data_IF_451703352225
#
_entry.id   IF_451703352225
#
_cell.length_a   1.000
_cell.length_b   1.000
_cell.length_c   1.000
_cell.angle_alpha   90.00
_cell.angle_beta   90.00
_cell.angle_gamma   90.00
#
_symmetry.space_group_name_H-M   'P 1'
#
loop_
_entity.id
_entity.type
_entity.pdbx_description
1 polymer ?
#
# COMPACT_ATOMS: atom_id res chain seq x y z
N UNK A 1 -30.62 28.22 18.97
CA UNK A 1 -29.98 27.94 18.36
C UNK A 1 -28.13 27.47 18.66
N UNK A 2 -27.80 27.84 19.38
CA UNK A 2 -26.62 27.16 20.64
C UNK A 2 -26.87 25.71 20.74
N UNK A 3 -27.86 25.48 21.59
CA UNK A 3 -27.89 24.42 21.77
C UNK A 3 -27.66 22.70 20.86
N UNK A 4 -28.48 23.75 19.51
CA UNK A 4 -28.33 22.01 18.93
C UNK A 4 -27.51 22.23 18.01
N UNK A 5 -26.40 23.28 17.87
CA UNK A 5 -24.88 23.26 17.52
C UNK A 5 -24.02 22.83 18.53
N UNK A 6 -24.04 22.61 20.01
CA UNK A 6 -23.69 22.22 20.75
C UNK A 6 -23.93 20.50 20.86
N UNK A 7 -25.53 20.13 20.38
CA UNK A 7 -25.74 19.02 20.86
C UNK A 7 -24.88 18.24 19.22
N UNK A 8 -25.23 18.60 18.43
CA UNK A 8 -24.33 17.87 16.74
C UNK A 8 -22.95 17.77 17.52
N UNK A 9 -22.05 18.95 17.98
CA UNK A 9 -20.96 18.74 18.23
C UNK A 9 -20.46 17.46 18.82
N UNK A 10 -21.42 17.18 20.48
CA UNK A 10 -20.91 16.67 20.84
C UNK A 10 -21.29 15.36 20.53
N UNK A 11 -22.61 15.11 19.97
CA UNK A 11 -21.99 13.71 19.02
C UNK A 11 -21.63 13.20 18.27
N UNK A 12 -21.01 14.37 17.38
CA UNK A 12 -20.01 14.21 16.47
C UNK A 12 -18.88 13.79 17.35
N UNK A 13 -18.33 14.48 18.20
CA UNK A 13 -17.06 14.32 19.06
C UNK A 13 -17.17 12.71 19.70
N UNK A 14 -18.18 12.49 20.09
CA UNK A 14 -18.64 11.22 20.92
C UNK A 14 -19.12 10.10 19.70
N UNK A 15 -19.02 10.26 18.31
CA UNK A 15 -19.31 9.19 17.14
C UNK A 15 -17.89 8.86 16.89
N UNK A 16 -17.08 10.32 16.86
CA UNK A 16 -15.84 9.64 16.60
C UNK A 16 -14.95 8.94 17.83
N UNK A 17 -15.47 9.21 18.80
CA UNK A 17 -14.59 8.34 20.19
C UNK A 17 -14.96 6.85 19.96
N UNK A 18 -16.16 6.41 19.94
CA UNK A 18 -16.65 5.32 19.71
C UNK A 18 -16.44 4.50 18.09
N UNK A 19 -16.07 5.51 16.89
CA UNK A 19 -15.54 4.92 15.86
C UNK A 19 -14.22 4.51 16.15
N UNK A 20 -13.26 5.19 17.22
CA UNK A 20 -11.63 5.62 17.04
C UNK A 20 -12.15 3.70 18.02
N UNK A 21 -12.87 3.33 19.21
CA UNK A 21 -12.98 2.48 20.04
C UNK A 21 -13.15 1.31 19.50
N UNK A 22 -13.85 1.28 18.39
CA UNK A 22 -14.63 -0.08 16.98
C UNK A 22 -13.49 -0.48 16.33
N UNK A 23 -12.48 0.55 16.02
CA UNK A 23 -11.28 0.26 14.96
C UNK A 23 -10.35 -0.49 15.94
N UNK A 24 -10.15 -0.16 17.08
CA UNK A 24 -8.91 -0.26 18.20
C UNK A 24 -9.40 -1.73 18.65
N UNK A 25 -10.71 -1.96 19.00
CA UNK A 25 -11.04 -3.20 19.54
C UNK A 25 -11.35 -4.53 18.12
N UNK A 26 -11.42 -3.84 17.07
CA UNK A 26 -11.52 -4.88 16.57
C UNK A 26 -10.09 -5.25 15.54
N UNK A 27 -8.69 -4.11 16.02
CA UNK A 27 -7.71 -4.88 16.11
C UNK A 27 -7.29 -6.03 16.50
N UNK A 28 -8.15 -5.35 18.42
CA UNK A 28 -7.48 -6.72 19.34
C UNK A 28 -8.16 -7.87 18.91
N UNK A 29 -9.78 -7.71 18.47
CA UNK A 29 -10.20 -8.81 18.34
C UNK A 29 -10.24 -9.89 17.09
N UNK A 30 -9.48 -8.87 15.94
CA UNK A 30 -8.55 -9.26 14.78
C UNK A 30 -7.24 -10.28 15.41
N UNK A 31 -6.73 -10.03 15.82
CA UNK A 31 -5.66 -10.59 16.37
C UNK A 31 -6.06 -11.74 17.59
N UNK A 32 -6.70 -11.74 18.07
CA UNK A 32 -7.51 -12.82 18.88
C UNK A 32 -7.55 -14.37 17.95
N UNK A 33 -8.86 -14.16 17.42
CA UNK A 33 -8.98 -14.56 16.20
C UNK A 33 -7.77 -14.96 15.17
N UNK A 34 -7.11 -14.25 14.58
CA UNK A 34 -6.00 -15.22 14.14
C UNK A 34 -4.92 -15.88 14.44
N UNK A 35 -4.90 -15.60 16.31
CA UNK A 35 -4.07 -16.39 16.85
C UNK A 35 -4.72 -18.29 17.27
N UNK A 36 -6.19 -17.92 17.14
CA UNK A 36 -7.09 -18.97 17.01
C UNK A 36 -6.80 -20.09 15.88
N UNK A 37 -6.44 -19.37 14.92
CA UNK A 37 -7.05 -20.19 13.45
C UNK A 37 -5.27 -21.18 13.09
N UNK A 38 -5.53 -21.99 12.53
CA UNK A 38 -4.96 -23.31 12.39
C UNK A 38 -3.64 -22.43 11.52
N UNK A 39 -2.59 -22.58 12.01
CA UNK A 39 -1.33 -22.16 11.49
C UNK A 39 -1.09 -23.53 9.97
N UNK A 40 -0.95 -22.67 8.97
CA UNK A 40 -1.09 -23.47 7.78
C UNK A 40 0.34 -23.34 7.80
N UNK A 41 1.08 -25.40 8.24
CA UNK A 41 2.01 -25.48 8.10
C UNK A 41 2.98 -25.77 6.95
N UNK A 42 2.73 -25.17 5.62
CA UNK A 42 2.97 -25.48 4.36
C UNK A 42 4.06 -24.22 4.34
N UNK A 43 5.39 -24.65 4.27
CA UNK A 43 6.78 -23.61 3.69
C UNK A 43 6.85 -23.19 2.66
N UNK A 44 6.98 -24.07 1.50
CA UNK A 44 7.12 -24.11 0.20
C UNK A 44 5.95 -23.51 -0.91
N UNK A 45 6.53 -22.86 -1.54
CA UNK A 45 5.58 -22.06 -2.72
C UNK A 45 6.61 -21.73 -3.59
N UNK A 46 5.21 -22.16 -4.66
CA UNK A 46 5.92 -21.36 -6.39
C UNK A 46 6.65 -20.03 -6.39
N UNK A 47 5.45 -19.50 -5.62
CA UNK A 47 5.92 -17.73 -5.46
C UNK A 47 5.66 -17.06 -4.13
N UNK A 48 6.14 -16.77 -4.18
CA UNK A 48 5.87 -15.43 -2.57
C UNK A 48 6.49 -14.13 -3.04
N UNK A 49 4.92 -13.81 -2.94
CA UNK A 49 4.39 -12.17 -3.04
C UNK A 49 4.79 -11.74 -1.85
N UNK A 50 5.51 -10.45 -1.61
CA UNK A 50 5.81 -9.82 0.03
C UNK A 50 5.28 -8.57 -0.16
N UNK A 51 4.14 -8.21 0.34
CA UNK A 51 2.86 -7.07 0.31
C UNK A 51 1.94 -7.67 -0.72
N UNK A 52 1.15 -7.29 0.28
CA UNK A 52 -0.48 -7.49 -0.30
C UNK A 52 -1.18 -6.01 -0.95
N UNK A 53 -0.24 -5.07 -1.15
CA UNK A 53 -0.82 -3.82 -1.44
C UNK A 53 -1.53 -3.58 -3.40
N UNK A 54 -1.25 -2.52 -3.83
CA UNK A 54 -1.54 -2.07 -4.87
C UNK A 54 -1.25 -3.30 -6.17
N UNK A 55 0.21 -3.31 -6.03
CA UNK A 55 0.81 -4.07 -6.95
C UNK A 55 0.58 -5.17 -6.95
N UNK A 56 1.08 -5.59 -5.67
CA UNK A 56 1.60 -7.14 -4.83
C UNK A 56 -0.29 -7.66 -5.43
N UNK A 57 -1.62 -7.52 -5.15
CA UNK A 57 -2.45 -7.57 -5.19
C UNK A 57 -2.67 -8.49 -6.53
N UNK A 58 -2.13 -7.55 -7.51
CA UNK A 58 -2.54 -7.88 -9.20
C UNK A 58 -1.39 -8.51 -9.41
N UNK A 59 0.01 -8.90 -8.90
CA UNK A 59 0.94 -9.89 -9.50
C UNK A 59 0.29 -11.07 -8.82
N UNK A 60 -0.11 -11.41 -7.52
CA UNK A 60 -0.26 -12.45 -7.07
C UNK A 60 -1.86 -13.01 -7.51
N UNK A 61 -2.83 -12.45 -7.94
CA UNK A 61 -4.44 -12.85 -8.99
C UNK A 61 -3.78 -13.26 -9.62
N UNK A 62 -2.88 -12.75 -10.88
CA UNK A 62 -1.82 -13.27 -12.05
C UNK A 62 -1.33 -14.17 -11.91
N UNK A 63 -0.55 -14.39 -10.92
CA UNK A 63 0.31 -15.84 -10.79
C UNK A 63 -0.55 -17.27 -10.50
N UNK A 64 -1.96 -16.96 -9.89
CA UNK A 64 -2.55 -17.86 -9.23
C UNK A 64 -3.60 -18.10 -10.34
N UNK A 65 -3.79 -17.68 -11.60
CA UNK A 65 -4.18 -18.10 -13.04
C UNK A 65 -3.78 -19.22 -13.12
N UNK A 66 -2.59 -19.89 -12.73
CA UNK A 66 -2.16 -21.11 -13.13
C UNK A 66 -2.76 -22.37 -12.28
N UNK A 67 -3.32 -22.86 -12.27
CA UNK A 67 -3.63 -23.68 -11.06
C UNK A 67 -2.32 -24.70 -10.64
N UNK A 68 -1.23 -24.81 -11.12
CA UNK A 68 -0.30 -25.27 -10.56
C UNK A 68 0.68 -24.91 -9.89
N UNK A 69 1.00 -23.59 -9.92
CA UNK A 69 1.41 -22.82 -9.26
C UNK A 69 1.12 -22.49 -7.95
N UNK A 70 1.67 -22.87 -6.27
CA UNK A 70 1.21 -22.25 -5.41
C UNK A 70 1.77 -20.45 -5.07
N UNK A 71 1.02 -19.91 -4.98
CA UNK A 71 1.21 -18.36 -4.89
C UNK A 71 1.21 -18.09 -3.04
N UNK A 72 1.83 -17.32 -2.24
CA UNK A 72 1.84 -16.90 -1.07
C UNK A 72 1.88 -15.36 -0.76
N UNK A 73 0.96 -15.03 -0.23
CA UNK A 73 1.34 -13.43 -0.36
C UNK A 73 1.17 -13.25 1.28
N UNK A 74 2.04 -12.72 1.57
CA UNK A 74 2.17 -12.14 3.25
C UNK A 74 2.49 -10.89 3.04
N UNK A 75 1.48 -10.34 4.13
CA UNK A 75 0.40 -8.89 4.17
C UNK A 75 1.25 -8.72 5.50
N UNK A 76 1.73 -7.16 5.90
CA UNK A 76 2.32 -6.68 7.26
C UNK A 76 1.03 -6.07 8.11
N UNK A 77 0.46 -5.78 7.21
CA UNK A 77 -1.02 -5.49 8.06
C UNK A 77 -2.32 -6.04 7.91
N UNK A 78 -3.49 -5.89 8.78
CA UNK A 78 -4.27 -6.73 8.55
C UNK A 78 -5.30 -6.88 7.13
N UNK A 79 -6.24 -7.92 7.57
CA UNK A 79 -7.65 -8.21 6.41
C UNK A 79 -8.31 -6.76 6.45
N UNK A 80 -8.64 -6.46 5.32
CA UNK A 80 -9.69 -5.66 5.33
C UNK A 80 -11.17 -5.93 6.00
N UNK A 81 -11.55 -4.97 6.53
CA UNK A 81 -13.02 -4.54 6.92
C UNK A 81 -14.02 -4.12 5.98
N UNK A 82 -15.26 -4.19 6.16
CA UNK A 82 -16.23 -3.60 5.00
C UNK A 82 -16.10 -2.54 5.64
N UNK A 83 -16.39 -1.71 6.87
CA UNK A 83 -15.93 -0.51 7.00
C UNK A 83 -15.20 0.39 6.29
N UNK A 84 -13.85 -0.21 6.19
CA UNK A 84 -12.27 0.51 5.47
C UNK A 84 -12.70 0.89 4.26
N UNK A 85 -14.01 -0.39 3.50
CA UNK A 85 -14.09 0.58 1.74
C UNK A 85 -15.38 1.87 1.52
N UNK A 86 -15.94 2.39 2.87
CA UNK A 86 -16.35 3.67 3.02
C UNK A 86 -15.33 4.61 2.47
N UNK A 87 -15.48 5.54 1.76
CA UNK A 87 -14.84 6.66 0.73
C UNK A 87 -14.20 7.67 1.98
N UNK A 88 -14.86 7.97 2.94
CA UNK A 88 -14.33 9.29 3.35
C UNK A 88 -13.66 8.28 5.20
N UNK A 89 -13.42 7.50 5.02
CA UNK A 89 -13.02 6.53 6.26
C UNK A 89 -11.80 6.50 5.82
N UNK A 90 -10.91 6.22 4.70
CA UNK A 90 -9.66 6.53 4.13
C UNK A 90 -8.72 7.47 4.88
N UNK A 91 -9.46 8.69 4.87
CA UNK A 91 -8.51 9.51 5.56
C UNK A 91 -8.49 9.93 6.91
N UNK A 92 -9.41 9.19 7.75
CA UNK A 92 -9.35 8.88 9.18
C UNK A 92 -8.26 7.94 9.48
N UNK A 93 -7.87 6.93 8.28
CA UNK A 93 -7.19 5.96 8.72
C UNK A 93 -5.76 5.91 8.87
N UNK A 94 -5.44 7.25 9.19
CA UNK A 94 -4.14 8.21 9.17
C UNK A 94 -3.23 7.92 10.61
N UNK A 95 -2.61 7.48 10.87
CA UNK A 95 -2.25 7.92 12.47
C UNK A 95 -2.87 6.33 13.23
N UNK A 96 -3.28 5.16 12.42
CA UNK A 96 -4.38 4.29 13.57
C UNK A 96 -3.36 3.11 13.20
N UNK A 97 -3.37 2.10 13.49
CA UNK A 97 -2.64 0.41 13.04
C UNK A 97 -2.87 0.52 11.76
N UNK A 98 -3.87 0.73 11.28
CA UNK A 98 -3.72 0.61 9.27
C UNK A 98 -3.00 1.28 8.37
N UNK A 99 -1.76 2.33 9.47
CA UNK A 99 -1.19 3.39 8.43
C UNK A 99 0.51 3.09 9.00
N UNK A 100 1.05 2.93 8.64
CA UNK A 100 2.75 2.45 8.82
C UNK A 100 3.34 4.08 9.73
N UNK A 101 2.39 5.15 9.92
CA UNK A 101 3.00 6.64 10.21
C UNK A 101 4.26 6.58 10.08
N UNK A 102 4.77 6.39 8.88
CA UNK A 102 6.29 6.90 8.58
C UNK A 102 6.28 8.02 8.32
N UNK A 103 7.79 8.93 9.46
CA UNK A 103 8.06 10.33 9.26
C UNK A 103 9.23 10.33 8.51
N UNK A 104 9.90 11.55 8.03
CA UNK A 104 10.77 11.47 7.05
C UNK A 104 11.65 12.18 8.54
N UNK A 105 13.01 12.13 8.16
CA UNK A 105 14.67 12.84 9.11
C UNK A 105 13.59 14.45 8.95
N UNK A 106 14.23 15.31 9.43
CA UNK A 106 14.18 16.73 9.37
C UNK A 106 14.32 17.46 7.90
N UNK A 107 13.81 17.96 7.03
CA UNK A 107 13.56 18.77 5.98
C UNK A 107 14.81 19.82 5.45
N UNK A 108 15.77 19.92 5.06
CA UNK A 108 16.54 20.99 5.05
C UNK A 108 16.11 22.49 4.20
N UNK A 109 15.21 21.61 3.55
CA UNK A 109 14.77 22.92 2.00
C UNK A 109 13.62 22.39 1.73
N UNK A 110 12.34 21.96 2.74
CA UNK A 110 11.11 21.80 2.35
C UNK A 110 10.31 21.82 4.32
N UNK A 111 9.20 21.50 4.21
CA UNK A 111 8.27 21.04 5.22
C UNK A 111 8.65 22.33 6.05
N UNK A 112 8.91 23.30 6.21
CA UNK A 112 9.70 24.13 7.00
C UNK A 112 8.44 25.28 7.92
N UNK A 113 6.79 24.80 7.32
CA UNK A 113 5.78 24.95 8.24
C UNK A 113 5.11 23.88 9.26
N UNK A 114 5.78 22.97 9.23
CA UNK A 114 5.51 21.83 10.12
C UNK A 114 6.58 21.57 11.26
N UNK A 115 6.38 21.04 11.90
CA UNK A 115 6.66 21.11 13.54
C UNK A 115 8.03 19.58 13.03
N UNK A 116 8.84 20.81 13.50
CA UNK A 116 10.92 20.21 13.17
C UNK A 116 11.07 19.92 12.30
N UNK A 117 10.59 20.61 10.85
CA UNK A 117 10.60 20.25 10.13
C UNK A 117 10.82 18.91 9.31
N UNK A 118 9.42 17.90 10.26
CA UNK A 118 9.22 16.78 9.52
C UNK A 118 7.87 16.46 9.11
N UNK A 119 7.70 15.98 8.18
CA UNK A 119 6.51 15.32 7.28
C UNK A 119 6.30 13.69 7.33
N UNK A 120 5.01 13.95 7.92
CA UNK A 120 4.28 12.72 8.05
C UNK A 120 3.50 11.93 6.90
N UNK A 121 4.03 10.73 6.75
CA UNK A 121 3.73 9.93 5.51
C UNK A 121 2.96 8.74 5.50
N UNK A 122 1.91 8.92 5.37
CA UNK A 122 0.86 7.47 5.65
C UNK A 122 0.68 6.99 4.38
N UNK A 123 1.25 5.93 5.10
CA UNK A 123 0.83 4.77 3.92
C UNK A 123 0.73 3.31 4.63
N UNK A 124 -0.50 2.75 3.72
CA UNK A 124 -1.36 1.86 4.19
C UNK A 124 -0.64 0.24 4.62
N UNK A 125 -0.90 -0.12 6.13
CA UNK A 125 -0.62 -1.16 6.66
C UNK A 125 -2.06 -2.16 6.74
N UNK A 126 -2.06 -2.23 5.63
CA UNK A 126 -3.59 -3.05 5.75
C UNK A 126 -3.46 -4.46 4.14
N UNK A 127 -3.96 -4.78 4.34
CA UNK A 127 -3.96 -5.66 2.63
C UNK A 127 -4.84 -4.82 1.82
N UNK A 128 -3.99 -4.30 0.71
CA UNK A 128 -4.79 -3.40 -0.36
C UNK A 128 -4.13 -2.31 -0.43
N UNK A 129 -3.12 -2.21 0.94
CA UNK A 129 -1.98 -1.93 1.77
C UNK A 129 -2.60 0.42 0.48
N UNK A 130 -1.81 1.23 0.74
CA UNK A 130 -2.49 2.26 0.39
C UNK A 130 -3.63 2.76 -0.82
N UNK A 131 -4.05 1.81 -1.69
CA UNK A 131 -4.94 2.06 -1.98
C UNK A 131 -6.41 1.78 -1.44
N UNK A 132 -6.09 1.57 0.33
CA UNK A 132 -7.61 1.56 1.21
C UNK A 132 -7.33 2.58 1.72
N UNK A 133 -6.15 3.99 2.06
CA UNK A 133 -6.17 4.62 2.55
C UNK A 133 -6.36 6.37 1.93
N UNK A 134 -5.83 5.92 0.24
CA UNK A 134 -5.81 7.31 -0.72
C UNK A 134 -6.91 8.03 -0.81
N UNK A 135 -6.87 9.06 -2.00
CA UNK A 135 -8.14 9.75 -1.81
C UNK A 135 -8.91 9.35 -3.08
N UNK A 136 -8.39 8.19 -3.78
CA UNK A 136 -9.40 7.22 -4.92
C UNK A 136 -9.24 8.10 -5.87
N UNK A 137 -8.46 9.16 -6.33
CA UNK A 137 -7.96 9.79 -7.89
C UNK A 137 -7.43 8.57 -8.53
N UNK A 138 -8.20 8.67 -9.91
CA UNK A 138 -7.48 7.62 -11.14
C UNK A 138 -7.03 8.50 -11.88
N UNK A 139 -5.63 8.85 -12.17
CA UNK A 139 -5.16 9.75 -13.18
C UNK A 139 -4.56 9.14 -14.43
N UNK A 140 -4.12 8.79 -15.00
CA UNK A 140 -3.30 8.37 -15.92
C UNK A 140 -1.36 8.95 -15.89
N UNK A 141 -0.81 8.36 -16.19
CA UNK A 141 0.07 9.07 -16.40
C UNK A 141 0.43 9.29 -17.97
N UNK A 142 1.19 10.45 -18.09
CA UNK A 142 1.60 11.10 -19.71
C UNK A 142 2.26 10.24 -20.20
N UNK A 143 1.97 9.98 -21.96
CA UNK A 143 3.21 9.46 -22.65
C UNK A 143 4.91 10.09 -22.21
N UNK A 144 4.92 11.24 -22.25
CA UNK A 144 6.33 11.49 -22.24
C UNK A 144 6.91 11.36 -20.99
N UNK A 145 6.08 10.80 -19.33
CA UNK A 145 6.70 10.40 -18.40
C UNK A 145 7.26 9.10 -18.62
N UNK A 146 7.22 8.26 -19.63
CA UNK A 146 6.85 6.77 -19.80
C UNK A 146 8.23 6.89 -20.84
N UNK A 147 8.49 8.09 -21.41
CA UNK A 147 9.65 7.99 -22.16
C UNK A 147 10.86 7.36 -21.79
N UNK A 148 11.03 8.49 -20.29
CA UNK A 148 12.54 8.64 -19.70
C UNK A 148 12.66 7.13 -19.25
N UNK A 149 11.25 6.59 -18.81
CA UNK A 149 11.19 4.98 -18.02
C UNK A 149 11.54 4.24 -19.55
N UNK A 150 11.18 4.10 -20.93
CA UNK A 150 11.78 3.08 -21.81
C UNK A 150 12.73 3.46 -22.73
N UNK A 151 13.71 4.57 -22.32
CA UNK A 151 14.79 5.00 -22.72
C UNK A 151 15.81 3.90 -22.97
N UNK A 152 16.08 3.48 -24.08
CA UNK A 152 17.15 2.67 -23.80
C UNK A 152 16.55 0.99 -23.65
N UNK A 153 14.88 0.84 -24.26
CA UNK A 153 14.34 -0.35 -23.90
C UNK A 153 13.68 -0.13 -25.18
N UNK A 154 14.23 -1.28 -26.31
CA UNK A 154 13.91 -1.60 -27.48
C UNK A 154 12.38 -2.38 -27.37
N UNK A 155 11.97 -3.10 -26.29
CA UNK A 155 11.15 -3.49 -26.13
C UNK A 155 9.48 -3.42 -25.21
N UNK A 156 9.47 -2.23 -24.79
CA UNK A 156 8.82 -1.19 -24.16
C UNK A 156 8.24 -0.33 -24.78
N UNK A 157 7.37 0.28 -24.94
CA UNK A 157 6.42 0.97 -25.85
C UNK A 157 5.36 1.81 -24.46
N UNK A 158 4.92 3.07 -24.94
CA UNK A 158 3.74 3.86 -24.19
C UNK A 158 2.40 3.20 -24.80
N UNK A 159 2.43 2.35 -25.85
CA UNK A 159 1.22 1.46 -26.18
C UNK A 159 0.86 0.06 -25.68
N UNK A 160 2.01 -0.22 -24.56
CA UNK A 160 1.83 -1.47 -23.79
C UNK A 160 1.43 -1.14 -22.20
N UNK A 161 1.71 0.02 -22.15
CA UNK A 161 1.46 0.29 -21.18
C UNK A 161 -0.10 1.15 -21.35
N UNK A 162 -0.26 1.92 -22.43
CA UNK A 162 -2.22 1.68 -22.67
C UNK A 162 -2.83 0.57 -22.90
N UNK A 163 -1.76 -0.98 -23.49
CA UNK A 163 -2.95 -1.97 -23.34
C UNK A 163 -3.39 -1.98 -21.89
N UNK A 164 -2.56 -1.65 -20.75
CA UNK A 164 -3.10 -2.16 -19.38
C UNK A 164 -4.02 -1.19 -18.82
N UNK A 165 -3.86 0.70 -19.13
CA UNK A 165 -5.21 1.08 -18.62
C UNK A 165 -6.39 0.55 -19.65
N UNK A 166 -6.37 0.11 -20.33
CA UNK A 166 -7.96 -0.39 -20.99
C UNK A 166 -7.95 -1.47 -20.32
N UNK A 167 -7.53 -2.30 -19.78
CA UNK A 167 -7.35 -4.34 -18.79
C UNK A 167 -8.37 -3.14 -17.44
N UNK A 168 -7.75 -1.99 -17.24
CA UNK A 168 -7.84 -1.45 -15.64
C UNK A 168 -9.11 -0.45 -15.98
N UNK A 169 -9.45 -0.04 -16.77
CA UNK A 169 -10.62 0.88 -17.10
C UNK A 169 -11.98 0.25 -17.37
N UNK A 170 -12.93 0.27 -16.73
CA UNK A 170 -14.10 -0.39 -16.75
C UNK A 170 -15.45 1.06 -17.42
N UNK A 171 -14.60 1.94 -17.51
CA UNK A 171 -15.33 3.48 -17.85
C UNK A 171 -14.38 3.57 -19.35
N UNK A 172 -15.90 3.78 -20.53
CA UNK A 172 -14.97 4.04 -21.91
C UNK A 172 -13.84 5.22 -22.01
N UNK A 173 -13.40 5.93 -23.31
CA UNK A 173 -12.95 6.75 -23.67
C UNK A 173 -12.88 7.88 -23.13
N UNK A 174 -12.07 8.99 -22.44
CA UNK A 174 -12.73 9.80 -21.82
C UNK A 174 -13.19 10.87 -23.60
N UNK A 175 -14.55 11.29 -23.74
CA UNK A 175 -15.17 11.66 -24.74
C UNK A 175 -14.50 13.01 -24.95
N UNK A 176 -14.45 14.18 -24.23
CA UNK A 176 -13.80 15.56 -24.07
C UNK A 176 -12.41 15.51 -23.55
N UNK A 177 -11.38 16.47 -24.30
CA UNK A 177 -10.55 16.75 -23.98
C UNK A 177 -9.96 18.29 -23.06
N UNK A 178 -9.49 18.38 -21.90
CA UNK A 178 -9.33 19.64 -21.38
C UNK A 178 -9.90 19.16 -19.77
N UNK A 179 -10.27 20.25 -18.96
CA UNK A 179 -11.18 20.23 -17.69
C UNK A 179 -11.88 19.24 -17.81
N UNK A 180 -12.02 17.52 -16.47
CA UNK A 180 -13.17 17.13 -16.85
C UNK A 180 -12.95 16.31 -15.17
N UNK A 181 -14.30 15.89 -15.24
CA UNK A 181 -14.82 15.39 -13.88
C UNK A 181 -13.86 14.01 -13.03
N UNK A 182 -12.69 14.29 -12.63
CA UNK A 182 -11.59 13.09 -11.97
C UNK A 182 -12.41 11.92 -12.11
N UNK A 183 -12.17 10.97 -12.57
CA UNK A 183 -12.72 9.48 -12.22
C UNK A 183 -12.24 8.99 -10.68
N UNK A 184 -12.73 8.16 -10.25
CA UNK A 184 -12.73 7.69 -8.90
C UNK A 184 -12.19 6.24 -8.61
N UNK A 185 -11.98 5.66 -8.36
CA UNK A 185 -11.26 3.85 -7.94
C UNK A 185 -13.18 3.48 -7.20
N UNK A 186 -13.73 3.05 -7.42
CA UNK A 186 -15.45 3.42 -6.83
C UNK A 186 -16.21 2.47 -7.64
N UNK A 187 -16.55 1.57 -6.77
CA UNK A 187 -17.42 0.58 -7.28
C UNK A 187 -18.57 0.08 -6.42
N UNK A 188 -20.20 0.50 -6.72
CA UNK A 188 -21.32 0.72 -5.94
C UNK A 188 -21.52 1.75 -4.73
N UNK A 189 -20.62 3.02 -4.50
CA UNK A 189 -20.70 3.86 -3.60
C UNK A 189 -19.24 3.27 -2.64
N UNK A 190 -19.02 2.18 -2.97
CA UNK A 190 -17.42 2.01 -2.19
C UNK A 190 -16.14 2.35 -2.86
N UNK A 191 -15.41 2.24 -2.10
CA UNK A 191 -13.99 2.54 -2.77
C UNK A 191 -13.78 0.82 -3.38
N UNK A 192 -12.86 0.52 -4.52
CA UNK A 192 -12.28 -0.09 -4.95
C UNK A 192 -11.04 -0.44 -5.59
N UNK A 193 -10.47 -1.47 -4.92
CA UNK A 193 -9.07 -1.69 -4.58
C UNK A 193 -8.58 -3.26 -5.47
N UNK A 194 -7.69 -3.24 -5.69
CA UNK A 194 -6.60 -4.48 -6.28
C UNK A 194 -6.93 -6.05 -5.84
N UNK A 195 -7.31 -5.32 -4.31
CA UNK A 195 -7.45 -6.84 -3.45
C UNK A 195 -9.05 -7.13 -3.53
N UNK A 196 -9.58 -6.20 -3.63
CA UNK A 196 -11.01 -6.97 -4.01
C UNK A 196 -11.11 -7.91 -5.20
N UNK A 197 -10.45 -7.70 -6.29
CA UNK A 197 -10.43 -9.10 -7.18
C UNK A 197 -9.45 -9.98 -6.56
N UNK A 198 -8.20 -10.37 -5.88
CA UNK A 198 -7.81 -11.07 -4.87
C UNK A 198 -8.29 -11.58 -3.75
N UNK A 199 -9.26 -11.05 -3.25
CA UNK A 199 -10.17 -12.03 -2.11
C UNK A 199 -11.56 -12.90 -2.98
N UNK A 200 -11.83 -12.66 -3.75
CA UNK A 200 -12.59 -12.98 -4.65
C UNK A 200 -12.50 -14.09 -5.48
N UNK A 201 -10.93 -14.22 -5.18
CA UNK A 201 -9.75 -15.58 -6.23
C UNK A 201 -10.35 -16.93 -4.97
N UNK A 202 -11.13 -17.71 -5.54
CA UNK A 202 -11.77 -18.89 -4.52
C UNK A 202 -10.36 -19.92 -4.72
N UNK A 203 -9.51 -19.63 -5.78
CA UNK A 203 -8.75 -20.49 -6.38
C UNK A 203 -7.78 -21.50 -5.13
N UNK A 204 -7.73 -22.77 -4.82
CA UNK A 204 -7.31 -23.28 -3.41
C UNK A 204 -5.73 -23.30 -3.80
N UNK A 205 -4.90 -22.85 -4.99
CA UNK A 205 -2.96 -22.40 -4.51
C UNK A 205 -3.31 -21.12 -4.27
N UNK A 206 -3.63 -20.31 -4.11
CA UNK A 206 -3.16 -18.77 -3.30
C UNK A 206 -3.89 -18.87 -2.03
N UNK A 207 -2.60 -18.86 -1.26
CA UNK A 207 -2.59 -18.49 0.04
C UNK A 207 -2.49 -16.93 0.47
N UNK A 208 -3.38 -16.29 1.28
CA UNK A 208 -3.00 -14.54 1.94
C UNK A 208 -3.03 -14.98 3.41
N UNK A 209 -2.03 -14.50 3.68
CA UNK A 209 -1.74 -14.33 5.18
C UNK A 209 -1.18 -12.99 5.73
N UNK A 210 -1.86 -12.66 6.32
CA UNK A 210 -1.94 -10.81 7.33
C UNK A 210 -1.04 -11.10 8.44
N UNK A 211 -0.86 -10.04 8.65
CA UNK A 211 -0.22 -10.03 10.27
C UNK A 211 1.19 -10.15 9.79
N UNK A 212 1.63 -10.73 8.58
CA UNK A 212 3.12 -11.02 8.67
C UNK A 212 4.26 -10.28 8.10
N UNK A 213 4.98 -9.48 8.86
CA UNK A 213 6.34 -8.69 8.97
C UNK A 213 6.96 -9.73 7.98
N UNK A 214 7.39 -9.33 6.95
CA UNK A 214 8.59 -9.73 6.69
C UNK A 214 9.59 -8.96 6.33
N UNK A 215 10.71 -9.90 7.13
CA UNK A 215 12.21 -9.35 7.75
C UNK A 215 12.72 -9.09 6.85
N UNK A 216 13.28 -9.73 5.60
CA UNK A 216 14.55 -10.14 5.14
C UNK A 216 13.99 -11.09 4.14
N UNK A 217 14.89 -11.11 2.75
CA UNK A 217 14.49 -12.14 1.73
C UNK A 217 15.92 -13.41 2.42
N UNK A 218 15.53 -14.50 2.26
CA UNK A 218 16.96 -15.68 2.44
C UNK A 218 17.59 -16.12 1.01
N UNK A 219 18.87 -15.49 0.82
CA UNK A 219 19.72 -15.59 -0.44
C UNK A 219 20.81 -16.68 -0.47
N UNK A 220 20.89 -17.42 -1.20
CA UNK A 220 21.85 -18.55 -1.41
C UNK A 220 23.04 -18.24 -1.93
N UNK A 221 24.46 -18.97 -1.82
CA UNK A 221 25.63 -18.71 -2.05
C UNK A 221 25.11 -19.37 -3.79
N UNK A 222 25.36 -17.94 -4.29
CA UNK A 222 24.58 -17.66 -5.93
C UNK A 222 24.04 -16.55 -6.20
N UNK A 223 23.73 -15.51 -5.30
CA UNK A 223 22.76 -14.61 -5.11
C UNK A 223 21.15 -15.00 -5.54
N UNK A 224 20.95 -16.11 -5.35
CA UNK A 224 19.43 -16.88 -5.24
C UNK A 224 18.64 -16.67 -4.30
N UNK A 225 17.27 -15.99 -4.45
CA UNK A 225 16.29 -15.58 -3.58
C UNK A 225 15.85 -17.61 -2.90
N UNK A 226 15.77 -18.12 -2.10
CA UNK A 226 15.34 -18.86 -1.40
C UNK A 226 13.64 -18.64 -0.72
N UNK A 227 13.72 -17.68 -0.71
CA UNK A 227 12.41 -17.76 0.41
C UNK A 227 12.70 -16.21 1.32
N UNK A 228 11.61 -16.41 2.41
CA UNK A 228 11.71 -15.10 3.29
C UNK A 228 11.61 -15.23 4.75
N UNK A 229 12.42 -15.14 5.60
CA UNK A 229 11.99 -14.61 6.63
C UNK A 229 11.21 -13.57 7.24
N UNK A 230 10.07 -14.29 8.09
CA UNK A 230 8.95 -13.18 8.78
C UNK A 230 8.35 -13.50 9.78
N UNK A 231 7.93 -12.51 10.35
CA UNK A 231 7.07 -12.37 12.17
C UNK A 231 5.73 -12.45 12.16
N UNK A 232 5.20 -13.30 12.15
CA UNK A 232 3.82 -13.36 12.39
C UNK A 232 3.62 -13.61 14.02
N UNK A 233 2.91 -12.96 14.50
CA UNK A 233 2.33 -12.77 16.34
C UNK A 233 3.70 -12.65 16.92
N UNK A 234 3.98 -12.01 16.21
CA UNK A 234 6.01 -11.71 17.38
C UNK A 234 7.24 -13.14 17.38
N UNK A 235 6.56 -14.22 16.53
CA UNK A 235 7.30 -15.59 16.22
C UNK A 235 7.72 -15.06 15.02
N UNK A 236 9.35 -15.69 15.10
CA UNK A 236 10.13 -15.96 13.45
C UNK A 236 9.64 -16.89 13.02
N UNK A 237 8.98 -16.60 11.62
CA UNK A 237 9.11 -18.11 10.34
C UNK A 237 9.50 -17.80 9.49
N UNK A 238 9.75 -19.14 8.22
CA UNK A 238 10.16 -19.09 7.46
C UNK A 238 9.45 -19.54 5.94
N UNK A 239 9.28 -18.81 5.07
CA UNK A 239 8.95 -19.26 3.71
C UNK A 239 9.33 -19.65 2.35
N UNK A 240 9.35 -20.58 1.91
CA UNK A 240 10.55 -20.86 0.71
C UNK A 240 9.63 -20.48 -0.89
N UNK A 241 10.80 -20.23 -1.48
CA UNK A 241 10.21 -20.07 -2.94
C UNK A 241 10.70 -20.82 -3.83
N UNK A 242 9.72 -21.47 -4.96
CA UNK A 242 10.54 -22.32 -5.91
C UNK A 242 11.11 -22.16 -7.20
N UNK A 243 10.32 -20.73 -7.21
CA UNK A 243 10.47 -20.30 -8.80
C UNK A 243 10.51 -18.57 -8.44
N UNK A 244 9.88 -17.44 -7.55
CA UNK A 244 10.64 -16.46 -7.45
C UNK A 244 10.18 -16.01 -5.66
N UNK A 245 10.93 -14.88 -5.38
CA UNK A 245 10.21 -14.24 -4.39
C UNK A 245 10.03 -12.63 -4.69
N UNK A 246 8.59 -12.13 -4.54
CA UNK A 246 8.38 -11.09 -5.39
C UNK A 246 8.09 -9.89 -4.60
N UNK A 247 9.24 -9.17 -4.34
CA UNK A 247 9.07 -7.56 -3.64
C UNK A 247 8.23 -6.63 -3.98
N UNK A 248 6.81 -6.41 -2.75
CA UNK A 248 5.94 -4.98 -3.10
C UNK A 248 5.45 -4.44 -2.44
N UNK A 249 6.94 -4.45 -1.44
CA UNK A 249 6.20 -3.72 0.14
C UNK A 249 6.15 -2.48 0.01
N UNK A 250 5.74 -1.87 -1.19
CA UNK A 250 6.20 0.03 -1.72
C UNK A 250 7.59 0.31 -1.59
N UNK A 251 7.32 1.97 -1.97
CA UNK A 251 8.29 2.35 -1.73
C UNK A 251 9.47 2.09 -1.04
N UNK A 252 8.82 2.22 0.43
CA UNK A 252 9.73 2.39 1.78
C UNK A 252 10.34 1.21 2.18
N UNK A 253 9.22 0.07 2.12
CA UNK A 253 9.25 -1.80 2.98
C UNK A 253 9.87 -2.24 2.10
N UNK A 254 10.07 -2.28 0.33
CA UNK A 254 11.13 -2.89 -0.13
C UNK A 254 12.57 -2.46 -0.36
N UNK A 255 12.71 -1.31 -0.34
CA UNK A 255 14.51 -1.16 -0.10
C UNK A 255 14.92 -1.56 0.86
N UNK A 256 14.26 -1.11 2.24
CA UNK A 256 14.33 -1.92 3.55
C UNK A 256 14.22 -3.70 3.93
N UNK A 257 13.99 -3.68 2.91
CA UNK A 257 13.61 -5.75 3.11
C UNK A 257 15.14 -6.16 2.37
N UNK A 258 15.60 -5.54 1.10
CA UNK A 258 16.52 -5.59 0.31
C UNK A 258 18.07 -5.11 1.04
N UNK A 259 18.03 -3.98 1.93
CA UNK A 259 19.14 -3.84 2.79
C UNK A 259 19.17 -4.63 3.80
N UNK A 260 17.69 -5.21 4.45
CA UNK A 260 18.08 -6.04 5.37
C UNK A 260 18.30 -7.75 5.17
N UNK A 261 18.42 -7.19 3.96
CA UNK A 261 19.03 -8.71 3.11
C UNK A 261 20.47 -9.17 2.75
N UNK A 262 20.92 -7.78 3.32
CA UNK A 262 22.65 -7.40 2.43
C UNK A 262 22.55 -6.71 1.22
N UNK A 263 21.59 -6.28 0.75
CA UNK A 263 21.53 -5.72 -0.67
C UNK A 263 21.40 -4.64 -0.45
N UNK A 264 22.35 -3.77 -0.75
CA UNK A 264 22.45 -2.14 -0.29
C UNK A 264 24.06 -1.60 -0.43
N UNK A 265 23.77 -0.34 -0.24
CA UNK A 265 24.80 0.26 -0.57
C UNK A 265 25.90 -0.20 1.03
N UNK A 266 27.32 -0.83 0.48
CA UNK A 266 28.26 -1.76 1.53
C UNK A 266 28.12 -0.43 3.16
N UNK A 267 29.01 0.70 2.92
CA UNK A 267 29.33 1.34 3.53
C UNK A 267 28.11 1.70 4.80
N UNK A 268 26.85 1.52 4.51
CA UNK A 268 25.51 1.89 5.00
C UNK A 268 25.36 0.49 6.16
N UNK A 269 25.46 -0.01 5.35
CA UNK A 269 25.17 -1.62 5.73
C UNK A 269 26.32 -2.32 6.81
N UNK A 270 27.34 -1.65 6.38
CA UNK A 270 28.78 -1.90 7.25
C UNK A 270 28.20 -1.39 8.81
N UNK A 271 27.78 0.10 8.52
CA UNK A 271 27.41 0.83 9.74
C UNK A 271 26.22 0.22 10.92
N UNK A 272 25.26 -0.59 10.06
CA UNK A 272 24.50 -1.31 10.75
C UNK A 272 24.57 -2.57 10.94
N UNK A 273 26.13 -3.03 11.19
CA UNK A 273 26.55 -4.48 11.36
C UNK A 273 25.58 -5.17 10.34
N UNK A 274 25.17 -5.50 8.93
CA UNK A 274 24.63 -5.95 8.18
C UNK A 274 25.80 -6.65 7.59
N UNK A 275 25.72 -7.67 6.94
CA UNK A 275 26.87 -8.54 6.11
C UNK A 275 26.12 -8.22 4.47
N UNK A 276 26.90 -7.56 3.86
CA UNK A 276 26.61 -7.40 2.95
C UNK A 276 26.81 -8.42 1.71
N UNK A 277 26.05 -8.67 0.97
CA UNK A 277 25.97 -9.78 -0.28
C UNK A 277 26.35 -9.24 -1.19
N UNK A 278 25.32 -8.07 -1.56
CA UNK A 278 25.33 -7.77 -3.02
C UNK A 278 25.94 -5.75 -2.70
N UNK A 279 26.21 -5.07 -3.20
CA UNK A 279 26.93 -3.35 -2.97
C UNK A 279 26.24 -2.78 -3.94
N UNK A 280 25.07 -2.08 -4.38
CA UNK A 280 23.84 -1.67 -4.60
C UNK A 280 23.31 -0.14 -4.15
N UNK A 281 22.94 0.87 -5.14
CA UNK A 281 22.51 2.09 -4.23
C UNK A 281 20.80 1.80 -3.90
N UNK A 282 20.51 0.80 -3.27
CA UNK A 282 18.93 0.62 -2.77
C UNK A 282 18.88 1.59 -1.63
N UNK A 283 17.76 2.23 -1.88
CA UNK A 283 17.08 3.40 -1.52
C UNK A 283 16.95 4.59 -1.93
N UNK A 284 17.99 4.99 -2.96
CA UNK A 284 18.14 6.12 -3.35
C UNK A 284 16.89 5.72 -4.47
N UNK A 285 17.43 7.12 -5.21
CA UNK A 285 16.33 8.28 -6.25
C UNK A 285 15.47 8.12 -5.65
N UNK A 286 15.02 7.99 -4.62
CA UNK A 286 13.49 7.92 -3.97
C UNK A 286 12.79 9.67 -4.51
N UNK A 287 11.50 9.53 -5.58
CA UNK A 287 10.89 10.63 -5.80
C UNK A 287 9.43 10.81 -5.37
N UNK A 288 9.07 12.18 -5.20
CA UNK A 288 7.65 12.21 -4.77
C UNK A 288 7.37 13.98 -5.15
N UNK A 289 5.86 13.48 -5.32
CA UNK A 289 5.38 14.67 -5.79
C UNK A 289 5.35 15.87 -4.26
N UNK A 290 5.50 16.75 -4.17
CA UNK A 290 5.38 17.92 -3.44
C UNK A 290 3.96 18.49 -3.22
N UNK A 291 3.56 18.65 -2.24
CA UNK A 291 1.88 19.69 -2.32
C UNK A 291 1.99 20.21 -1.10
N UNK A 292 1.45 21.69 -2.04
CA UNK A 292 1.36 22.51 -0.03
C UNK A 292 -0.28 22.81 -0.45
N UNK A 293 -0.92 23.07 0.66
CA UNK A 293 -2.61 23.11 0.73
C UNK A 293 -2.49 25.29 0.57
N UNK A 294 -3.90 25.53 -0.32
CA UNK A 294 -4.16 26.59 0.14
C UNK A 294 -5.52 26.66 0.62
N UNK A 295 -6.01 27.32 1.38
CA UNK A 295 -7.34 27.61 1.87
C UNK A 295 -7.78 29.09 1.72
N UNK A 296 -9.12 28.89 0.87
CA UNK A 296 -9.93 29.64 0.56
C UNK A 296 -11.04 30.05 1.14
N UNK A 297 -11.54 31.22 1.94
CA UNK A 297 -12.79 31.47 2.83
C UNK A 297 -13.57 31.87 1.30
N UNK A 298 -14.72 31.36 1.46
CA UNK A 298 -15.99 31.86 0.83
C UNK A 298 -16.99 32.57 1.68
N UNK A 299 -16.70 34.04 1.71
CA UNK A 299 -17.68 35.25 2.18
C UNK A 299 -18.65 35.02 1.38
N UNK A 300 -20.02 34.39 2.15
CA UNK A 300 -21.38 34.31 1.41
C UNK A 300 -21.64 35.67 1.86
N UNK A 301 -21.22 37.12 1.12
CA UNK A 301 -22.52 38.02 1.15
C UNK A 301 -23.68 37.47 -0.05
N UNK A 302 -24.97 37.20 0.53
CA UNK A 302 -26.28 36.79 0.26
C UNK A 302 -26.50 38.31 -0.54
N UNK A 303 -26.25 38.02 -2.08
CA UNK A 303 -27.10 39.25 -2.92
C UNK A 303 -28.07 38.36 -3.67
N UNK A 304 -29.01 38.74 -3.45
CA UNK A 304 -30.94 37.79 -4.07
C UNK A 304 -29.94 37.67 -5.68
N UNK A 305 -30.51 36.43 -6.16
CA UNK A 305 -30.21 36.33 -7.83
C UNK A 305 -31.99 36.53 -7.87
N UNK A 306 -32.28 37.70 -8.33
CA UNK A 306 -33.56 38.17 -8.97
C UNK A 306 -34.17 37.53 -9.89
#
# INVERSE_FOLDING_TARGET
MVLKRTLVIVLYVTSMFIFGFILKYSDVLSDFLYSLSPIDTRQEFDYIVVGGGSAGSVIANRLARNAQDRVLVLEAGKNTMGLLHIPSVGLLLQGTPFDWSYKTVPQQNACLALNNNVSVWPMGKVLGGTSMLNNMLYVRGHEEDFKEWFKGKEDYSYDDVMAYYKKLEVFGTPKEKGFNIPKANLHNGKRWTSTDQLKKNTNSNLLIRTNCFVNKVIINVGFEAQGVEYSYLGKKNSAYAKKAVILSAGVIGTPKILMLSGIGRKHHLDDLKIHTVVDLPVGDNLQDHVTTGNTIGLNGEGNNFA
#
